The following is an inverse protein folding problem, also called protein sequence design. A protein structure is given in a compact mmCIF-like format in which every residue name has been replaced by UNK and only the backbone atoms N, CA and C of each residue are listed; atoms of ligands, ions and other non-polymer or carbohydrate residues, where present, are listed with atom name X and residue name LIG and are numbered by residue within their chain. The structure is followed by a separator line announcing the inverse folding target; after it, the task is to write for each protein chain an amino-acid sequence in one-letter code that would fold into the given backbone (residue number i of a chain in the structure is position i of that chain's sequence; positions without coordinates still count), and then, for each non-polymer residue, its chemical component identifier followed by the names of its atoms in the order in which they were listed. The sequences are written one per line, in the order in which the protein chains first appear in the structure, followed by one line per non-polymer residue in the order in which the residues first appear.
data_IF_762191702475
#
_entry.id   IF_762191702475
#
_cell.length_a   1.000
_cell.length_b   1.000
_cell.length_c   1.000
_cell.angle_alpha   90.00
_cell.angle_beta   90.00
_cell.angle_gamma   90.00
#
_symmetry.space_group_name_H-M   'P 1'
#
loop_
_entity.id
_entity.type
_entity.pdbx_description
1 polymer ?
#
# COMPACT_ATOMS: atom_id res chain seq x y z
N UNK A 1 -28.68 -33.39 -13.55
CA UNK A 1 -27.80 -31.57 -13.68
C UNK A 1 -27.26 -31.55 -14.98
N UNK A 2 -27.98 -30.75 -15.91
CA UNK A 2 -26.78 -30.47 -17.46
C UNK A 2 -25.35 -29.70 -16.59
N UNK A 3 -23.97 -30.01 -17.35
CA UNK A 3 -23.22 -29.78 -17.38
C UNK A 3 -23.21 -28.05 -17.53
N UNK A 4 -23.85 -27.14 -18.78
CA UNK A 4 -24.18 -25.97 -18.63
C UNK A 4 -25.01 -25.16 -17.20
N UNK A 5 -25.95 -26.02 -16.78
CA UNK A 5 -26.59 -25.07 -15.53
C UNK A 5 -25.59 -24.90 -14.88
N UNK A 6 -24.51 -26.49 -13.93
CA UNK A 6 -23.51 -26.02 -13.77
C UNK A 6 -22.78 -24.63 -13.82
N UNK A 7 -22.25 -24.69 -15.21
CA UNK A 7 -21.22 -23.51 -15.58
C UNK A 7 -22.02 -22.11 -15.48
N UNK A 8 -22.95 -21.98 -15.49
CA UNK A 8 -23.81 -21.03 -15.10
C UNK A 8 -24.01 -20.29 -13.82
N UNK A 9 -24.19 -21.50 -12.82
CA UNK A 9 -24.17 -21.17 -11.48
C UNK A 9 -22.91 -20.89 -10.99
N UNK A 10 -21.83 -21.84 -11.24
CA UNK A 10 -20.53 -21.38 -11.29
C UNK A 10 -20.70 -19.94 -11.19
N UNK A 11 -20.65 -19.27 -12.56
CA UNK A 11 -20.51 -17.94 -13.18
C UNK A 11 -21.14 -17.04 -12.65
N UNK A 12 -22.20 -16.98 -12.28
CA UNK A 12 -23.25 -15.95 -10.93
C UNK A 12 -22.20 -16.17 -9.63
N UNK A 13 -22.12 -16.95 -9.01
CA UNK A 13 -21.15 -16.75 -7.56
C UNK A 13 -20.07 -16.50 -8.26
N UNK A 14 -19.18 -16.18 -9.08
CA UNK A 14 -18.47 -15.79 -9.09
C UNK A 14 -18.27 -14.34 -9.27
N UNK A 15 -19.21 -13.71 -9.71
CA UNK A 15 -19.74 -12.53 -10.21
C UNK A 15 -19.87 -11.71 -8.79
N UNK A 16 -21.11 -12.17 -8.22
CA UNK A 16 -21.33 -12.30 -7.00
C UNK A 16 -19.97 -11.95 -5.75
N UNK A 17 -19.02 -12.73 -5.85
CA UNK A 17 -18.27 -12.70 -4.95
C UNK A 17 -17.32 -11.33 -5.38
N UNK A 18 -17.09 -11.39 -6.84
CA UNK A 18 -16.51 -9.71 -7.50
C UNK A 18 -16.89 -8.72 -6.52
N UNK A 19 -18.13 -8.50 -6.63
CA UNK A 19 -19.24 -7.47 -6.63
C UNK A 19 -19.19 -7.13 -5.20
N UNK A 20 -19.21 -8.41 -4.39
CA UNK A 20 -19.44 -7.59 -2.49
C UNK A 20 -18.21 -7.72 -1.75
N UNK A 21 -16.94 -8.16 -2.46
CA UNK A 21 -15.87 -7.93 -2.00
C UNK A 21 -15.62 -6.06 -1.45
N UNK A 22 -16.00 -5.67 -0.33
CA UNK A 22 -15.80 -4.61 0.89
C UNK A 22 -14.05 -4.46 0.56
N UNK A 23 -13.49 -3.40 -0.57
CA UNK A 23 -12.03 -3.99 -0.30
C UNK A 23 -11.73 -2.56 0.80
N UNK A 24 -11.32 -3.12 1.86
CA UNK A 24 -11.10 -2.50 3.09
C UNK A 24 -10.17 -1.03 2.18
N UNK A 25 -10.75 0.59 2.19
CA UNK A 25 -10.31 1.38 2.08
C UNK A 25 -9.48 1.92 2.83
N UNK A 26 -8.99 1.45 4.08
CA UNK A 26 -8.46 1.72 5.08
C UNK A 26 -6.84 2.01 4.82
N UNK A 27 -6.34 1.36 3.72
CA UNK A 27 -4.93 1.30 3.15
C UNK A 27 -4.59 2.15 2.06
N UNK A 28 -3.43 3.10 2.21
CA UNK A 28 -2.61 4.05 1.32
C UNK A 28 -2.70 3.39 0.08
N UNK A 29 -3.02 3.22 -1.11
CA UNK A 29 -2.59 2.56 -2.67
C UNK A 29 -1.71 3.75 -3.18
N UNK A 30 -0.48 3.23 -4.26
CA UNK A 30 0.21 4.23 -4.71
C UNK A 30 0.52 3.54 -6.60
N UNK A 31 -0.38 2.68 -6.50
CA UNK A 31 -0.53 2.20 -8.26
C UNK A 31 -1.90 2.23 -8.21
N UNK A 32 -2.23 2.33 -9.76
CA UNK A 32 -3.86 2.03 -10.36
C UNK A 32 -3.25 1.06 -11.02
N UNK A 33 -4.64 -0.16 -10.98
CA UNK A 33 -5.15 -1.03 -12.56
C UNK A 33 -5.78 -1.63 -12.76
N UNK A 34 -6.55 -1.77 -13.45
CA UNK A 34 -7.66 -2.94 -13.76
C UNK A 34 -7.77 -4.46 -14.13
N UNK A 35 -6.35 -4.73 -13.96
CA UNK A 35 -6.17 -6.40 -13.63
C UNK A 35 -5.57 -6.81 -11.94
N UNK A 36 -6.54 -7.21 -11.66
CA UNK A 36 -6.21 -7.93 -10.02
C UNK A 36 -5.23 -9.18 -9.91
N UNK A 37 -4.67 -9.57 -11.17
CA UNK A 37 -3.68 -10.48 -11.38
C UNK A 37 -2.54 -10.18 -11.25
N UNK A 38 -2.49 -8.85 -11.98
CA UNK A 38 -1.34 -7.88 -11.97
C UNK A 38 -0.28 -7.51 -10.47
N UNK A 39 1.06 -7.77 -10.57
CA UNK A 39 1.70 -7.33 -9.36
C UNK A 39 1.26 -5.72 -8.68
N UNK A 40 1.25 -4.91 -9.95
CA UNK A 40 0.67 -3.63 -9.90
C UNK A 40 -0.41 -3.04 -9.67
N UNK A 41 -1.07 -3.90 -9.10
CA UNK A 41 -2.48 -3.76 -8.75
C UNK A 41 -3.08 -2.87 -7.06
N UNK A 42 -3.14 -1.92 -7.61
CA UNK A 42 -3.66 -1.16 -6.19
C UNK A 42 -2.27 -1.34 -5.10
N UNK A 43 -0.88 -1.32 -5.22
CA UNK A 43 -0.44 -1.68 -4.28
C UNK A 43 -0.49 -1.20 -3.19
N UNK A 44 -0.65 -1.93 -1.46
CA UNK A 44 -0.32 -1.06 -0.64
C UNK A 44 1.22 -0.65 -0.10
N UNK A 45 0.58 0.29 0.62
CA UNK A 45 2.33 0.87 1.31
C UNK A 45 2.01 0.60 2.57
N UNK A 46 3.18 0.17 3.56
CA UNK A 46 3.32 0.21 5.11
C UNK A 46 2.51 1.39 5.87
N UNK A 47 1.98 0.79 6.80
CA UNK A 47 0.78 1.75 7.57
C UNK A 47 1.88 2.02 8.66
N UNK A 48 2.48 0.80 9.02
CA UNK A 48 3.55 0.78 10.35
C UNK A 48 4.78 1.18 9.77
N UNK A 49 5.69 1.50 10.47
CA UNK A 49 7.54 1.96 11.07
C UNK A 49 7.79 0.16 10.82
N UNK A 50 7.10 -0.94 11.52
CA UNK A 50 7.74 -1.90 11.79
C UNK A 50 7.51 -2.52 10.01
N UNK A 51 6.14 -2.37 9.84
CA UNK A 51 5.93 -3.20 8.18
C UNK A 51 6.88 -2.51 7.33
N UNK A 52 7.08 -1.59 7.87
CA UNK A 52 8.10 -0.85 6.53
C UNK A 52 9.31 -1.55 6.27
N UNK A 53 9.81 -1.64 7.46
CA UNK A 53 11.32 -2.48 8.08
C UNK A 53 11.05 -3.94 7.13
N UNK A 54 10.13 -4.59 7.78
CA UNK A 54 9.84 -5.90 7.71
C UNK A 54 9.35 -6.08 5.97
N UNK A 55 9.68 -4.96 5.26
CA UNK A 55 8.96 -4.67 4.00
C UNK A 55 10.62 -4.18 2.99
N UNK A 56 11.79 -4.23 3.86
CA UNK A 56 13.07 -3.70 3.37
C UNK A 56 12.99 -2.42 2.85
N UNK A 57 12.44 -1.29 3.52
CA UNK A 57 12.16 -0.25 3.79
C UNK A 57 13.31 0.31 4.24
N UNK A 58 14.34 1.67 3.15
CA UNK A 58 15.43 1.57 3.61
C UNK A 58 14.74 3.33 5.37
N UNK A 59 15.27 3.33 6.21
CA UNK A 59 15.09 4.36 7.12
C UNK A 59 16.18 5.80 6.43
N UNK A 60 16.39 6.78 5.42
CA UNK A 60 16.59 7.99 5.18
C UNK A 60 16.91 8.88 7.07
N UNK A 61 17.91 8.47 7.02
CA UNK A 61 18.62 9.72 8.12
C UNK A 61 17.80 10.26 9.11
N UNK A 62 17.18 9.18 10.27
CA UNK A 62 16.53 10.04 11.39
C UNK A 62 17.50 11.31 11.85
N UNK A 63 17.86 12.03 11.70
CA UNK A 63 18.61 13.57 11.83
C UNK A 63 18.70 14.46 10.92
N UNK A 64 18.28 15.53 11.39
CA UNK A 64 18.06 16.92 11.03
C UNK A 64 18.39 17.59 9.62
N UNK A 65 17.31 17.82 9.41
CA UNK A 65 16.96 19.24 8.56
C UNK A 65 17.52 18.85 7.07
N UNK A 66 16.26 19.40 6.35
CA UNK A 66 16.24 20.20 4.92
C UNK A 66 16.15 21.47 5.21
N UNK A 67 17.12 21.92 4.75
CA UNK A 67 17.40 23.52 4.82
C UNK A 67 17.08 24.29 6.24
N UNK A 68 17.40 23.84 7.41
CA UNK A 68 17.02 24.20 8.67
C UNK A 68 15.76 23.75 9.76
N UNK A 69 15.08 23.08 8.80
CA UNK A 69 13.68 22.63 9.65
C UNK A 69 13.81 21.43 10.11
N UNK A 70 13.48 21.26 10.98
CA UNK A 70 13.68 19.78 12.06
C UNK A 70 12.55 19.17 11.04
N UNK A 71 13.05 17.70 10.87
CA UNK A 71 11.61 16.58 10.28
C UNK A 71 11.00 16.09 11.32
N UNK A 72 9.84 15.93 11.59
CA UNK A 72 8.82 16.04 12.56
C UNK A 72 9.05 14.38 12.36
N UNK A 73 9.23 13.38 11.90
CA UNK A 73 8.97 11.86 12.09
C UNK A 73 10.27 11.12 11.25
N UNK A 74 10.47 9.73 11.20
CA UNK A 74 10.91 8.89 10.74
C UNK A 74 10.89 8.49 9.31
N UNK A 75 11.86 8.92 8.25
CA UNK A 75 11.35 8.92 7.14
C UNK A 75 11.81 7.38 6.32
N UNK A 76 11.00 6.82 5.66
CA UNK A 76 11.53 5.55 4.92
C UNK A 76 10.92 5.41 2.89
N UNK A 77 11.73 5.03 2.64
CA UNK A 77 11.76 4.76 1.14
C UNK A 77 11.96 3.37 0.77
N UNK A 78 10.92 3.39 -0.31
CA UNK A 78 11.22 1.92 -0.93
C UNK A 78 12.24 1.83 -2.41
N UNK A 79 12.92 0.89 -2.01
CA UNK A 79 13.45 0.65 -2.75
C UNK A 79 14.91 1.41 -3.29
N UNK A 80 15.27 2.76 -2.31
CA UNK A 80 16.40 4.02 -2.73
C UNK A 80 15.34 4.84 -3.58
N UNK A 81 14.69 4.77 -3.75
CA UNK A 81 13.61 5.90 -4.53
C UNK A 81 12.95 6.98 -4.04
N UNK A 82 13.27 8.28 -3.41
CA UNK A 82 13.05 8.54 -3.16
C UNK A 82 11.53 9.88 -3.66
N UNK A 83 11.18 9.24 -4.85
CA UNK A 83 10.09 9.83 -5.16
C UNK A 83 8.87 9.73 -4.40
N UNK A 84 8.89 8.73 -3.23
CA UNK A 84 7.76 8.71 -2.46
C UNK A 84 8.59 8.56 -0.97
N UNK A 85 8.48 9.36 -0.17
CA UNK A 85 8.82 8.86 1.61
C UNK A 85 7.70 8.97 2.18
N UNK A 86 7.62 7.68 3.17
CA UNK A 86 6.65 7.80 4.10
C UNK A 86 6.93 8.03 5.61
N UNK A 87 6.41 9.41 6.26
CA UNK A 87 6.99 9.73 7.38
C UNK A 87 6.28 9.05 8.40
N UNK A 88 6.64 8.60 9.29
CA UNK A 88 5.85 7.47 10.85
C UNK A 88 6.21 8.75 11.93
N UNK A 89 4.71 8.63 12.73
CA UNK A 89 5.00 9.42 13.81
C UNK A 89 6.12 8.72 15.22
N UNK A 90 5.95 9.16 16.41
CA UNK A 90 6.59 8.40 17.25
C UNK A 90 6.12 7.30 18.13
N UNK A 91 5.01 7.21 17.27
CA UNK A 91 4.02 6.08 17.76
C UNK A 91 4.24 4.78 16.50
N UNK A 92 5.09 4.87 15.62
CA UNK A 92 5.50 3.99 14.33
C UNK A 92 4.17 4.23 13.51
N UNK A 93 3.56 4.91 13.44
CA UNK A 93 2.11 5.27 12.42
C UNK A 93 2.38 6.18 11.49
N UNK A 94 1.74 5.62 10.42
CA UNK A 94 2.05 6.80 9.11
C UNK A 94 1.23 8.32 9.36
N UNK A 95 2.00 9.16 9.31
CA UNK A 95 1.98 10.54 10.03
C UNK A 95 1.88 11.56 8.76
N UNK A 96 2.54 11.21 7.68
CA UNK A 96 2.33 11.96 6.14
C UNK A 96 3.40 11.38 5.04
N UNK A 97 3.21 11.78 3.88
CA UNK A 97 4.25 11.53 2.45
C UNK A 97 4.81 12.88 2.43
N UNK A 98 5.89 12.58 1.81
CA UNK A 98 6.73 13.64 1.60
C UNK A 98 7.53 13.14 -0.04
N UNK A 99 7.32 14.24 -0.88
CA UNK A 99 7.57 14.12 -2.08
C UNK A 99 8.97 15.31 -2.08
N UNK A 100 10.30 14.97 -3.13
CA UNK A 100 10.97 15.28 -3.56
C UNK A 100 11.53 15.73 -5.24
#
# INVERSE_FOLDING_TARGET
MNALMLLVLAGVVAAEGFLYNDADWSDLKVTWGANPFNSQYFQSVPRKESDAKAADWTALNSGNECNGAFYNGHRFIKGNDPAVMLLFDKNGYIAGIQME
#
